data_IF_600958816850
#
_entry.id   IF_600958816850
#
_cell.length_a   1.000
_cell.length_b   1.000
_cell.length_c   1.000
_cell.angle_alpha   90.00
_cell.angle_beta   90.00
_cell.angle_gamma   90.00
#
_symmetry.space_group_name_H-M   'P 1'
#
loop_
_entity.id
_entity.type
_entity.pdbx_description
1 polymer ?
#
# COMPACT_ATOMS: atom_id res chain seq x y z
N UNK A 1 -56.25 36.95 37.54
CA UNK A 1 -55.41 37.33 39.13
C UNK A 1 -54.98 36.17 39.89
N UNK A 2 -53.52 35.73 39.76
CA UNK A 2 -52.76 35.14 40.42
C UNK A 2 -51.41 34.44 40.07
N UNK A 3 -50.10 35.12 40.27
CA UNK A 3 -48.73 35.19 39.89
C UNK A 3 -48.41 34.10 40.76
N UNK A 4 -47.37 33.72 40.35
CA UNK A 4 -46.59 32.33 40.54
C UNK A 4 -45.26 32.15 40.02
N UNK A 5 -44.11 32.59 39.56
CA UNK A 5 -42.81 31.96 39.23
C UNK A 5 -42.13 31.24 39.94
N UNK A 6 -41.53 30.22 39.40
CA UNK A 6 -40.18 29.64 39.77
C UNK A 6 -39.32 29.04 39.09
N UNK A 7 -38.47 29.39 38.19
CA UNK A 7 -37.17 29.12 38.33
C UNK A 7 -36.35 27.36 38.05
N UNK A 8 -35.39 27.52 36.38
CA UNK A 8 -34.49 26.89 37.25
C UNK A 8 -34.06 25.54 37.36
N UNK A 9 -33.87 24.92 36.47
CA UNK A 9 -32.34 24.07 36.35
C UNK A 9 -32.44 23.28 34.81
N UNK A 10 -31.25 23.95 34.01
CA UNK A 10 -31.10 23.43 33.19
C UNK A 10 -29.90 22.25 33.75
N UNK A 11 -30.55 20.94 33.30
CA UNK A 11 -29.66 19.71 33.34
C UNK A 11 -28.23 19.64 32.42
N UNK A 12 -27.01 19.51 32.80
CA UNK A 12 -25.84 19.36 31.80
C UNK A 12 -25.13 17.92 31.28
N UNK A 13 -26.25 17.87 30.71
CA UNK A 13 -25.67 16.28 29.71
C UNK A 13 -24.66 16.20 29.64
N UNK A 14 -23.93 15.37 30.21
CA UNK A 14 -22.54 14.84 30.02
C UNK A 14 -22.64 13.65 28.71
N UNK A 15 -21.66 14.05 28.08
CA UNK A 15 -20.24 14.07 27.42
C UNK A 15 -20.71 12.27 26.66
N UNK A 16 -20.71 12.10 25.60
CA UNK A 16 -19.99 11.23 24.63
C UNK A 16 -18.91 11.90 23.91
N UNK A 17 -17.51 12.40 23.96
CA UNK A 17 -16.59 12.76 23.39
C UNK A 17 -16.26 11.16 22.16
N UNK A 18 -16.58 11.50 20.77
CA UNK A 18 -15.90 11.08 19.79
C UNK A 18 -14.84 10.47 20.09
N UNK A 19 -14.31 9.44 20.40
CA UNK A 19 -12.69 8.60 20.70
C UNK A 19 -12.56 8.68 19.10
N UNK A 20 -11.57 9.39 18.66
CA UNK A 20 -10.92 9.67 17.54
C UNK A 20 -10.03 8.63 17.81
N UNK A 21 -10.01 6.26 17.31
CA UNK A 21 -9.29 5.83 17.14
C UNK A 21 -8.03 6.05 16.83
N UNK A 22 -7.50 7.36 17.80
CA UNK A 22 -5.58 7.42 17.45
C UNK A 22 -4.87 6.03 17.47
N UNK A 23 -5.28 5.19 17.12
CA UNK A 23 -4.34 3.56 17.64
C UNK A 23 -3.05 3.68 17.36
N UNK A 24 -2.43 4.72 18.54
CA UNK A 24 -0.93 4.50 19.07
C UNK A 24 0.05 3.61 18.82
N UNK A 25 0.91 3.85 17.59
CA UNK A 25 1.69 2.74 17.45
C UNK A 25 2.71 3.05 18.06
N UNK A 26 2.82 2.78 19.56
CA UNK A 26 3.87 2.88 20.25
C UNK A 26 4.44 1.64 20.42
N UNK A 27 4.69 1.32 19.00
CA UNK A 27 5.97 -0.12 18.69
C UNK A 27 7.28 -0.18 19.41
N UNK A 28 7.79 -0.36 20.33
CA UNK A 28 9.04 0.00 20.59
C UNK A 28 9.55 -0.99 19.81
N UNK A 29 10.36 -0.66 18.21
CA UNK A 29 11.29 -1.21 17.40
C UNK A 29 12.59 -1.17 18.01
N UNK A 30 12.77 -2.30 18.73
CA UNK A 30 14.44 -2.70 19.18
C UNK A 30 15.04 -2.57 17.58
N UNK A 31 15.66 -1.46 17.55
CA UNK A 31 16.58 -1.04 16.49
C UNK A 31 17.62 -2.16 16.90
N UNK A 32 17.47 -3.68 16.28
CA UNK A 32 18.60 -4.64 15.63
C UNK A 32 19.73 -3.54 14.39
N UNK A 33 20.97 -2.94 14.97
CA UNK A 33 21.72 -2.78 13.80
C UNK A 33 22.13 -3.78 13.14
N UNK A 34 21.30 -4.33 12.03
CA UNK A 34 21.22 -4.30 11.11
C UNK A 34 22.49 -3.73 10.42
N UNK A 35 23.81 -4.25 10.84
CA UNK A 35 25.14 -3.55 9.57
C UNK A 35 24.54 -3.93 8.22
N UNK A 36 24.33 -2.34 7.20
CA UNK A 36 23.67 -2.50 6.22
C UNK A 36 25.27 -3.51 5.49
N UNK A 37 25.33 -4.89 5.55
CA UNK A 37 26.46 -5.65 5.02
C UNK A 37 25.73 -4.90 3.19
N UNK A 38 27.08 -4.81 3.00
CA UNK A 38 27.06 -4.44 1.20
C UNK A 38 26.55 -5.65 0.70
N UNK A 39 25.98 -5.13 -0.41
CA UNK A 39 25.16 -5.67 -1.22
C UNK A 39 26.36 -7.20 -1.64
N UNK A 40 26.19 -8.39 -1.92
CA UNK A 40 27.37 -9.34 -2.69
C UNK A 40 26.81 -9.24 -3.83
N UNK A 41 27.73 -7.86 -4.61
CA UNK A 41 27.14 -7.53 -6.04
C UNK A 41 28.85 -6.96 -6.63
N UNK A 42 29.40 -6.77 -5.41
CA UNK A 42 30.96 -6.67 -6.44
C UNK A 42 31.65 -7.21 -7.12
N UNK A 43 31.21 -8.37 -7.80
CA UNK A 43 32.02 -9.25 -8.67
C UNK A 43 32.51 -8.52 -10.02
N UNK A 44 33.65 -8.06 -10.01
CA UNK A 44 34.30 -7.13 -10.94
C UNK A 44 33.92 -8.00 -12.24
N UNK A 45 33.04 -7.68 -12.70
CA UNK A 45 32.95 -8.41 -14.28
C UNK A 45 33.35 -6.99 -15.50
N UNK A 46 34.62 -7.18 -16.21
CA UNK A 46 34.63 -6.56 -17.55
C UNK A 46 33.67 -7.24 -18.51
N UNK A 47 32.81 -7.34 -18.34
CA UNK A 47 31.32 -7.62 -19.48
C UNK A 47 30.59 -7.10 -19.12
N UNK A 48 29.43 -6.00 -19.51
CA UNK A 48 28.46 -5.66 -19.95
C UNK A 48 27.47 -6.88 -19.22
N UNK A 49 26.64 -7.35 -18.80
CA UNK A 49 25.37 -7.36 -18.14
C UNK A 49 25.02 -7.79 -16.68
N UNK A 50 24.73 -6.97 -15.82
CA UNK A 50 24.78 -7.38 -14.58
C UNK A 50 23.47 -7.94 -14.35
N UNK A 51 23.28 -9.34 -14.24
CA UNK A 51 21.84 -10.15 -14.48
C UNK A 51 20.35 -9.32 -13.22
N UNK A 52 21.24 -9.46 -12.58
CA UNK A 52 20.39 -8.74 -11.02
C UNK A 52 20.22 -7.45 -11.75
N UNK A 53 20.61 -6.50 -12.28
CA UNK A 53 20.28 -4.66 -12.95
C UNK A 53 19.23 -5.33 -13.26
N UNK A 54 19.32 -6.81 -14.75
CA UNK A 54 18.49 -6.79 -15.87
C UNK A 54 17.35 -6.84 -14.98
N UNK A 55 17.57 -7.85 -13.81
CA UNK A 55 15.98 -8.18 -13.50
C UNK A 55 15.62 -7.37 -12.71
N UNK A 56 16.01 -6.22 -11.65
CA UNK A 56 15.32 -4.74 -11.13
C UNK A 56 14.90 -4.36 -12.71
N UNK A 57 15.28 -3.86 -13.57
CA UNK A 57 14.47 -3.18 -14.41
C UNK A 57 13.03 -4.11 -14.65
N UNK A 58 13.11 -5.11 -15.14
CA UNK A 58 11.89 -6.45 -15.67
C UNK A 58 11.04 -6.42 -14.91
N UNK A 59 11.39 -6.38 -13.11
CA UNK A 59 10.51 -6.88 -12.30
C UNK A 59 8.92 -5.96 -12.03
N UNK A 60 8.83 -4.77 -12.82
CA UNK A 60 7.66 -4.16 -12.52
C UNK A 60 7.02 -4.88 -14.20
N UNK A 61 7.33 -5.09 -15.15
CA UNK A 61 6.75 -5.48 -16.17
C UNK A 61 6.63 -7.10 -16.01
N UNK A 62 7.09 -7.67 -15.26
CA UNK A 62 6.76 -8.95 -15.00
C UNK A 62 5.88 -9.21 -13.58
N UNK A 63 5.48 -8.16 -12.87
CA UNK A 63 4.71 -8.48 -12.13
C UNK A 63 3.26 -7.50 -12.78
N UNK A 64 3.17 -6.87 -13.73
CA UNK A 64 1.87 -6.14 -14.55
C UNK A 64 1.45 -7.15 -15.36
N UNK A 65 2.35 -8.40 -15.78
CA UNK A 65 1.98 -9.06 -16.25
C UNK A 65 1.84 -8.32 -18.18
N UNK A 66 2.90 -8.09 -18.50
CA UNK A 66 3.14 -7.16 -19.91
C UNK A 66 4.56 -7.70 -20.44
N UNK A 67 5.65 -8.81 -19.89
CA UNK A 67 6.34 -9.70 -20.77
C UNK A 67 5.82 -10.52 -21.20
N UNK A 68 6.70 -10.65 -22.75
CA UNK A 68 6.11 -11.99 -23.56
C UNK A 68 6.68 -13.48 -22.60
N UNK A 69 6.08 -14.15 -23.19
CA UNK A 69 6.71 -15.50 -22.87
C UNK A 69 8.37 -15.91 -22.53
N UNK A 70 9.55 -15.53 -23.98
CA UNK A 70 10.84 -15.77 -23.11
C UNK A 70 10.99 -14.95 -22.30
N UNK A 71 10.97 -13.80 -22.34
CA UNK A 71 11.15 -12.48 -21.23
C UNK A 71 10.87 -12.89 -20.03
N UNK A 72 9.44 -13.99 -19.53
CA UNK A 72 9.31 -14.26 -18.15
C UNK A 72 9.59 -15.23 -17.80
N UNK A 73 10.14 -15.74 -18.94
CA UNK A 73 10.97 -17.18 -18.43
C UNK A 73 12.61 -17.15 -18.23
N UNK A 74 12.63 -15.93 -18.76
CA UNK A 74 14.25 -15.66 -18.28
C UNK A 74 14.20 -14.76 -16.80
N UNK A 75 13.07 -13.61 -16.81
CA UNK A 75 12.70 -13.43 -15.59
C UNK A 75 12.64 -14.74 -14.22
N UNK A 76 12.09 -15.92 -14.51
CA UNK A 76 11.69 -16.81 -13.54
C UNK A 76 12.94 -17.51 -13.81
N UNK A 77 13.54 -17.80 -14.57
CA UNK A 77 14.94 -18.65 -14.22
C UNK A 77 16.06 -17.97 -13.02
N UNK A 78 16.09 -16.36 -13.38
CA UNK A 78 16.88 -15.41 -12.26
C UNK A 78 16.64 -15.58 -10.78
N UNK A 79 14.80 -15.07 -10.78
CA UNK A 79 14.19 -15.38 -9.48
C UNK A 79 14.63 -16.60 -8.70
N UNK A 80 14.47 -17.56 -9.69
CA UNK A 80 14.65 -19.13 -8.74
C UNK A 80 15.96 -19.72 -8.37
N UNK A 81 16.96 -18.51 -9.13
CA UNK A 81 18.48 -18.43 -9.16
C UNK A 81 18.72 -17.50 -7.69
N UNK A 82 18.13 -16.55 -7.65
CA UNK A 82 18.74 -15.19 -6.80
C UNK A 82 17.99 -15.15 -5.88
N UNK A 83 18.22 -15.22 -4.53
CA UNK A 83 17.61 -14.97 -3.08
C UNK A 83 17.73 -13.37 -3.06
N UNK A 84 18.00 -13.05 -3.48
CA UNK A 84 18.26 -11.69 -3.62
C UNK A 84 16.72 -10.70 -4.01
N UNK A 85 16.84 -10.97 -5.32
CA UNK A 85 15.47 -10.58 -6.25
C UNK A 85 14.35 -11.36 -5.54
N UNK A 86 14.73 -12.09 -5.06
CA UNK A 86 13.42 -13.52 -5.05
C UNK A 86 12.74 -12.01 -3.84
N UNK A 87 13.18 -12.05 -2.73
CA UNK A 87 12.71 -11.36 -2.04
C UNK A 87 12.31 -9.46 -1.87
N UNK A 88 12.63 -9.29 -3.47
CA UNK A 88 12.24 -8.19 -3.59
C UNK A 88 11.08 -8.43 -4.20
N UNK A 89 10.82 -9.39 -5.38
CA UNK A 89 9.34 -9.86 -5.65
C UNK A 89 8.77 -9.79 -4.53
N UNK A 90 8.98 -10.84 -3.76
CA UNK A 90 7.95 -11.09 -2.87
C UNK A 90 7.19 -9.79 -1.47
N UNK A 91 8.28 -9.13 -1.83
CA UNK A 91 8.25 -7.38 -1.35
C UNK A 91 7.19 -6.90 -1.95
N UNK A 92 7.28 -6.82 -3.08
CA UNK A 92 6.49 -6.21 -4.53
C UNK A 92 5.24 -6.63 -4.08
N UNK A 93 4.94 -7.52 -4.46
CA UNK A 93 4.10 -8.54 -4.47
C UNK A 93 2.93 -8.41 -3.42
N UNK A 94 3.71 -8.64 -2.27
CA UNK A 94 3.02 -7.90 -0.79
C UNK A 94 2.31 -6.62 -0.97
N UNK A 95 3.10 -6.06 -0.98
CA UNK A 95 2.93 -4.24 -1.39
C UNK A 95 1.54 -4.31 -2.43
N UNK A 96 1.69 -4.76 -3.29
CA UNK A 96 0.32 -4.60 -4.37
C UNK A 96 -0.96 -5.55 -3.93
N UNK A 97 -1.37 -6.41 -3.26
CA UNK A 97 -2.00 -6.65 -2.14
C UNK A 97 -2.75 -5.54 -1.42
N UNK A 98 -1.48 -4.61 -0.27
CA UNK A 98 -2.40 -3.95 0.16
C UNK A 98 -2.40 -2.82 -0.23
N UNK A 99 -2.03 -2.28 -1.26
CA UNK A 99 -2.37 -1.22 -1.96
C UNK A 99 -3.91 -1.59 -2.82
N UNK A 100 -3.80 -2.98 -3.35
CA UNK A 100 -5.30 -3.18 -4.06
C UNK A 100 -6.39 -2.96 -2.35
N UNK A 101 -6.19 -3.39 -1.32
CA UNK A 101 -6.87 -3.28 -0.43
C UNK A 101 -7.77 -1.56 -0.11
N UNK A 102 -6.40 -1.38 0.08
CA UNK A 102 -6.50 0.06 0.20
C UNK A 102 -7.47 1.24 -0.20
N UNK A 103 -7.20 0.78 -2.00
CA UNK A 103 -7.66 1.28 -2.96
C UNK A 103 -9.25 0.95 -3.18
N UNK A 104 -10.01 0.30 -2.55
CA UNK A 104 -11.15 -0.13 -2.81
C UNK A 104 -11.85 0.83 -1.38
N UNK A 105 -12.30 1.92 -2.50
CA UNK A 105 -13.45 2.92 -1.85
C UNK A 105 -14.81 2.79 -2.59
N UNK A 106 -15.80 2.98 -1.95
CA UNK A 106 -17.20 2.46 -2.65
C UNK A 106 -17.63 4.49 -3.35
N UNK A 107 -17.98 3.89 -4.68
CA UNK A 107 -18.15 5.97 -5.29
C UNK A 107 -19.59 5.84 -4.23
N UNK A 108 -19.65 6.83 -3.89
CA UNK A 108 -20.44 7.63 -3.23
C UNK A 108 -21.69 7.96 -4.22
N UNK A 109 -22.94 7.76 -3.67
CA UNK A 109 -24.29 7.39 -4.54
C UNK A 109 -24.92 8.84 -5.21
N UNK A 110 -24.40 9.83 -4.51
CA UNK A 110 -24.65 11.06 -5.34
C UNK A 110 -23.49 11.71 -6.48
N UNK A 111 -22.35 11.14 -6.55
CA UNK A 111 -21.53 10.87 -7.77
C UNK A 111 -21.76 9.88 -8.39
N UNK A 112 -22.06 9.20 -8.81
CA UNK A 112 -22.64 7.54 -9.31
C UNK A 112 -23.93 8.02 -10.07
N UNK A 113 -24.89 9.03 -9.34
CA UNK A 113 -25.80 10.12 -10.31
C UNK A 113 -25.85 10.72 -11.18
N UNK A 114 -24.63 11.81 -10.81
CA UNK A 114 -24.24 12.86 -11.53
C UNK A 114 -23.46 12.89 -13.00
N UNK A 115 -22.99 11.38 -12.43
CA UNK A 115 -22.10 10.39 -13.87
C UNK A 115 -22.64 9.93 -14.98
N UNK A 116 -24.14 9.06 -14.35
CA UNK A 116 -25.17 8.82 -15.37
C UNK A 116 -25.75 9.57 -15.69
N UNK A 117 -26.14 11.09 -15.26
CA UNK A 117 -26.74 11.72 -15.96
C UNK A 117 -26.04 12.65 -17.25
N UNK A 118 -24.50 12.26 -17.18
CA UNK A 118 -23.50 12.96 -18.12
C UNK A 118 -23.18 11.93 -19.19
N UNK A 119 -23.58 10.64 -18.92
CA UNK A 119 -23.48 9.76 -20.22
C UNK A 119 -24.86 10.13 -21.49
N UNK A 120 -23.68 10.41 -22.33
CA UNK A 120 -24.11 9.95 -23.96
C UNK A 120 -25.10 8.83 -24.23
N UNK A 121 -26.06 8.63 -24.63
CA UNK A 121 -26.63 7.52 -24.78
C UNK A 121 -25.71 6.84 -26.49
N UNK A 122 -25.26 5.62 -26.11
CA UNK A 122 -24.47 4.98 -27.45
C UNK A 122 -25.87 4.66 -28.68
#
# INVERSE_FOLDING_TARGET
>A
MAAGESSSASSPTAQSGVASNERRLDGAHQRAEAAALPAPGAGIVLGWEDPCAKCEEVLQPFLDRELDEDERAEAERHLDACGYCRKRYVFEERVRMFVRQAVVEEMPPGLKAKLSALRTPL
#
